data_IF_127719592459
#
_entry.id   IF_127719592459
#
_cell.length_a   1.000
_cell.length_b   1.000
_cell.length_c   1.000
_cell.angle_alpha   90.00
_cell.angle_beta   90.00
_cell.angle_gamma   90.00
#
_symmetry.space_group_name_H-M   'P 1'
#
loop_
_entity.id
_entity.type
_entity.pdbx_description
1 polymer ?
#
# COMPACT_ATOMS: atom_id res chain seq x y z
N UNK A 1 -3.51 -9.75 -52.06
CA UNK A 1 -4.56 -9.29 -51.38
C UNK A 1 -4.47 -10.13 -50.05
N UNK A 2 -3.72 -11.66 -49.90
CA UNK A 2 -2.95 -11.77 -48.75
C UNK A 2 -2.28 -11.35 -47.74
N UNK A 3 -1.06 -10.02 -48.16
CA UNK A 3 -0.07 -9.63 -47.53
C UNK A 3 -0.40 -8.37 -46.52
N UNK A 4 -1.59 -8.07 -46.87
CA UNK A 4 -2.08 -6.65 -46.23
C UNK A 4 -2.90 -7.22 -44.84
N UNK A 5 -2.91 -8.41 -44.83
CA UNK A 5 -4.19 -9.03 -43.58
C UNK A 5 -2.73 -9.26 -42.89
N UNK A 6 -1.64 -9.87 -42.79
CA UNK A 6 0.25 -10.00 -42.03
C UNK A 6 0.21 -8.59 -41.40
N UNK A 7 0.23 -7.52 -42.30
CA UNK A 7 0.60 -6.60 -41.32
C UNK A 7 0.06 -5.82 -40.11
N UNK A 8 -1.67 -6.24 -40.32
CA UNK A 8 -2.24 -5.39 -39.59
C UNK A 8 -2.65 -6.09 -38.09
N UNK A 9 -2.58 -7.52 -38.40
CA UNK A 9 -1.91 -8.22 -36.92
C UNK A 9 -0.47 -7.91 -35.94
N UNK A 10 0.15 -7.77 -36.72
CA UNK A 10 1.17 -7.42 -36.15
C UNK A 10 1.01 -6.05 -35.18
N UNK A 11 0.17 -5.40 -36.05
CA UNK A 11 0.08 -4.18 -35.15
C UNK A 11 -1.05 -3.77 -33.72
N UNK A 12 -1.85 -4.76 -33.59
CA UNK A 12 -2.82 -4.65 -32.49
C UNK A 12 -2.30 -5.59 -31.79
N UNK A 13 -1.06 -6.24 -32.27
CA UNK A 13 -0.74 -7.08 -30.76
C UNK A 13 0.74 -6.40 -29.49
N UNK A 14 0.84 -5.09 -30.38
CA UNK A 14 2.02 -3.72 -29.64
C UNK A 14 1.09 -3.06 -28.75
N UNK A 15 -0.13 -2.74 -28.76
CA UNK A 15 -0.88 -1.83 -28.06
C UNK A 15 -1.80 -2.16 -27.08
N UNK A 16 -1.96 -3.54 -26.82
CA UNK A 16 -2.09 -4.11 -25.09
C UNK A 16 -1.54 -3.74 -23.91
N UNK A 17 -1.09 -2.55 -23.95
CA UNK A 17 -0.93 -1.99 -22.86
C UNK A 17 -1.90 -2.59 -21.78
N UNK A 18 -1.59 -3.83 -21.19
CA UNK A 18 -2.22 -4.21 -20.32
C UNK A 18 -2.31 -3.42 -19.23
N UNK A 19 -3.78 -2.92 -18.36
CA UNK A 19 -3.81 -2.32 -16.96
C UNK A 19 -3.61 -3.61 -16.15
N UNK A 20 -2.53 -3.13 -15.53
CA UNK A 20 -2.55 -4.09 -13.95
C UNK A 20 -3.81 -4.40 -13.33
N UNK A 21 -4.43 -5.74 -13.30
CA UNK A 21 -5.19 -6.61 -13.43
C UNK A 21 -5.52 -6.06 -11.73
N UNK A 22 -6.48 -5.94 -11.43
CA UNK A 22 -7.13 -5.91 -10.09
C UNK A 22 -6.18 -6.52 -8.93
N UNK A 23 -6.16 -8.00 -9.37
CA UNK A 23 -5.12 -8.92 -8.54
C UNK A 23 -3.90 -8.67 -8.79
N UNK A 24 -3.33 -8.02 -9.38
CA UNK A 24 -1.67 -7.29 -9.38
C UNK A 24 -2.06 -5.79 -8.46
N UNK A 25 -2.82 -5.32 -8.56
CA UNK A 25 -2.98 -4.03 -7.55
C UNK A 25 -2.75 -4.73 -6.06
N UNK A 26 -3.21 -5.91 -5.99
CA UNK A 26 -3.88 -6.41 -4.05
C UNK A 26 -2.46 -7.06 -4.52
N UNK A 27 -1.27 -7.84 -4.98
CA UNK A 27 -0.36 -7.78 -5.14
C UNK A 27 0.65 -6.98 -4.80
N UNK A 28 0.76 -6.31 -5.29
CA UNK A 28 1.44 -5.18 -5.42
C UNK A 28 1.26 -3.85 -4.40
N UNK A 29 0.17 -4.29 -3.50
CA UNK A 29 -0.26 -3.59 -2.31
C UNK A 29 1.15 -4.70 -1.34
N UNK A 30 1.39 -3.97 -0.99
CA UNK A 30 2.67 -4.42 0.78
C UNK A 30 1.43 -4.37 1.75
N UNK A 31 1.74 -6.34 2.14
CA UNK A 31 1.37 -6.86 3.11
C UNK A 31 1.58 -6.35 4.24
N UNK A 32 1.70 -5.13 4.41
CA UNK A 32 1.90 -4.24 5.25
C UNK A 32 0.78 -3.98 6.59
N UNK A 33 0.57 -4.55 8.00
CA UNK A 33 -0.56 -4.56 8.56
C UNK A 33 -0.18 -3.09 9.29
N UNK A 34 -0.64 -2.29 9.71
CA UNK A 34 -0.26 -1.08 10.53
C UNK A 34 -1.68 -0.83 11.74
N UNK A 35 -1.30 -1.20 13.07
CA UNK A 35 -2.20 -1.18 14.13
C UNK A 35 -1.49 0.06 15.09
N UNK A 36 -2.26 0.90 15.84
CA UNK A 36 -2.27 1.85 16.51
C UNK A 36 -1.55 0.90 17.93
N UNK A 37 -0.97 1.20 18.84
CA UNK A 37 -0.70 0.88 20.72
C UNK A 37 -0.57 2.04 21.09
N UNK A 38 -0.61 2.29 22.69
CA UNK A 38 -0.79 3.00 23.45
C UNK A 38 0.80 3.49 24.42
N UNK A 39 1.88 3.94 24.11
CA UNK A 39 3.09 3.86 24.94
C UNK A 39 3.31 4.95 25.24
N UNK A 40 3.52 5.05 27.24
CA UNK A 40 3.28 5.96 27.58
C UNK A 40 3.16 7.11 27.42
N UNK A 41 1.26 6.95 27.09
CA UNK A 41 0.33 7.98 26.74
C UNK A 41 0.38 8.40 25.16
N UNK A 42 1.24 8.09 24.21
CA UNK A 42 1.12 8.95 23.08
C UNK A 42 0.87 7.56 22.19
N UNK A 43 0.10 7.66 21.27
CA UNK A 43 0.00 6.82 19.85
C UNK A 43 0.99 6.45 19.11
N UNK A 44 1.19 5.25 18.85
CA UNK A 44 2.31 4.77 18.03
C UNK A 44 1.71 3.80 16.78
N UNK A 45 2.18 4.39 15.63
CA UNK A 45 1.78 3.31 14.56
C UNK A 45 2.97 2.18 14.50
N UNK A 46 2.43 0.57 14.51
CA UNK A 46 3.31 -0.18 14.17
C UNK A 46 2.80 -1.13 13.04
N UNK A 47 4.22 -0.42 12.02
CA UNK A 47 4.54 -1.09 10.84
C UNK A 47 4.77 -3.05 10.90
N UNK A 48 3.97 -3.72 10.85
CA UNK A 48 4.52 -5.41 10.29
C UNK A 48 4.41 -5.65 8.92
N UNK A 49 5.15 -6.79 8.48
CA UNK A 49 5.35 -6.97 7.82
C UNK A 49 6.09 -6.39 6.40
N UNK A 50 6.54 -4.93 6.27
CA UNK A 50 7.37 -4.78 5.37
C UNK A 50 9.26 -4.61 6.17
N UNK A 51 9.98 -5.26 5.93
CA UNK A 51 11.66 -5.52 5.81
C UNK A 51 11.76 -5.90 7.44
N UNK A 52 11.92 -5.38 8.56
CA UNK A 52 12.02 -5.08 9.74
C UNK A 52 10.98 -5.08 10.72
N UNK A 53 9.79 -4.09 9.61
CA UNK A 53 9.04 -3.27 10.83
C UNK A 53 9.20 -2.26 11.10
N UNK A 54 8.50 -1.47 12.13
CA UNK A 54 8.81 -0.14 12.59
C UNK A 54 7.85 0.49 13.53
N UNK A 55 8.33 1.57 14.18
CA UNK A 55 7.48 2.20 15.53
C UNK A 55 7.56 3.16 14.90
N UNK A 56 6.48 4.55 14.88
CA UNK A 56 6.47 6.02 14.99
C UNK A 56 5.39 6.64 15.40
N UNK A 57 5.43 7.70 16.02
CA UNK A 57 4.57 8.48 16.31
C UNK A 57 3.34 8.98 15.64
N UNK A 58 1.89 8.97 15.85
CA UNK A 58 1.33 9.17 15.15
C UNK A 58 0.74 10.60 15.72
N UNK A 59 0.94 11.60 14.55
CA UNK A 59 1.09 13.14 14.64
C UNK A 59 -0.24 13.54 13.81
N UNK A 60 -0.88 14.71 14.56
CA UNK A 60 -2.09 15.39 13.74
C UNK A 60 -1.83 16.17 12.72
N UNK A 61 -2.77 17.31 12.40
CA UNK A 61 -2.62 18.32 11.46
C UNK A 61 -1.85 19.43 12.20
N UNK A 62 -1.70 19.54 13.57
CA UNK A 62 -0.44 20.51 13.89
C UNK A 62 0.94 19.86 14.26
N UNK A 63 1.32 18.85 13.99
CA UNK A 63 2.47 18.41 14.18
C UNK A 63 2.78 17.95 15.53
N UNK A 64 1.81 17.68 16.09
CA UNK A 64 1.70 17.25 17.47
C UNK A 64 1.33 15.63 17.97
N UNK A 65 2.65 14.94 18.54
CA UNK A 65 1.78 13.11 18.52
C UNK A 65 0.36 13.57 19.38
N UNK A 66 -0.11 12.31 18.75
CA UNK A 66 -1.89 11.99 19.27
C UNK A 66 -1.34 11.47 20.78
N UNK A 67 -2.29 11.77 21.79
CA UNK A 67 -2.02 11.58 23.24
C UNK A 67 -3.05 9.88 23.66
N UNK A 68 -3.07 9.51 24.40
CA UNK A 68 -4.29 8.15 24.77
C UNK A 68 -3.88 7.97 26.70
N UNK A 69 -4.71 7.20 26.58
CA UNK A 69 -4.50 6.60 27.99
C UNK A 69 -4.56 4.83 28.02
N UNK A 70 -3.95 4.10 28.42
CA UNK A 70 -3.63 2.74 28.50
C UNK A 70 -4.67 1.58 27.86
N UNK A 71 -5.94 2.58 27.96
CA UNK A 71 -7.30 1.36 27.62
C UNK A 71 -7.80 2.31 26.54
N UNK A 72 -7.26 3.01 25.83
CA UNK A 72 -7.99 4.10 24.51
C UNK A 72 -7.57 3.41 23.32
N UNK A 73 -6.59 2.19 23.32
CA UNK A 73 -5.70 1.73 22.26
C UNK A 73 -5.29 0.42 23.30
N UNK A 74 -5.70 -0.27 22.21
CA UNK A 74 -5.63 -1.64 22.25
C UNK A 74 -4.08 -1.71 22.19
N UNK A 75 -3.48 -2.62 23.09
CA UNK A 75 -2.21 -3.13 22.68
C UNK A 75 -1.96 -4.58 22.23
#
# INVERSE_FOLDING_TARGET
MKKAIVILTALCALTACDRPTQQQIEQASIKASIHETCISGVVYLVYEGYSKGGITPKVNADFYPYTCNNNDVPN
#
